data_IF_768379905177
#
_entry.id   IF_768379905177
#
_cell.length_a   1.000
_cell.length_b   1.000
_cell.length_c   1.000
_cell.angle_alpha   90.00
_cell.angle_beta   90.00
_cell.angle_gamma   90.00
#
_symmetry.space_group_name_H-M   'P 1'
#
loop_
_entity.id
_entity.type
_entity.pdbx_description
1 polymer ?
#
# COMPACT_ATOMS: atom_id res chain seq x y z
N UNK A 1 -31.94 1.51 0.62
CA UNK A 1 -32.00 0.71 -0.64
C UNK A 1 -30.61 0.31 -0.75
N UNK A 2 -29.54 1.28 -1.22
CA UNK A 2 -28.08 0.78 -1.55
C UNK A 2 -27.52 -0.17 -0.66
N UNK A 3 -28.01 -0.05 0.55
CA UNK A 3 -26.94 -0.95 1.30
C UNK A 3 -27.06 -2.61 1.49
N UNK A 4 -27.99 -2.84 0.26
CA UNK A 4 -28.52 -4.06 -0.25
C UNK A 4 -27.50 -4.90 -1.54
N UNK A 5 -27.03 -3.83 -1.68
CA UNK A 5 -26.10 -4.23 -3.09
C UNK A 5 -24.22 -4.41 -2.26
N UNK A 6 -24.62 -5.98 -2.05
CA UNK A 6 -23.07 -5.95 -1.32
C UNK A 6 -22.26 -6.47 -2.40
N UNK A 7 -21.67 -7.58 -1.99
CA UNK A 7 -20.70 -8.29 -3.06
C UNK A 7 -21.30 -8.12 -4.79
N UNK A 8 -22.82 -8.60 -4.93
CA UNK A 8 -22.98 -8.49 -6.24
C UNK A 8 -23.12 -7.03 -6.75
N UNK A 9 -23.21 -6.06 -6.37
CA UNK A 9 -23.08 -4.76 -7.09
C UNK A 9 -21.92 -4.28 -6.99
N UNK A 10 -20.66 -4.89 -6.14
CA UNK A 10 -19.47 -4.37 -6.04
C UNK A 10 -18.90 -5.53 -7.75
N UNK A 11 -19.55 -6.74 -8.33
CA UNK A 11 -19.51 -7.11 -8.88
C UNK A 11 -19.64 -6.46 -10.03
N UNK A 12 -21.01 -5.92 -10.49
CA UNK A 12 -21.54 -5.39 -11.59
C UNK A 12 -20.45 -4.63 -11.79
N UNK A 13 -20.09 -3.25 -10.67
CA UNK A 13 -19.28 -1.91 -11.10
C UNK A 13 -18.27 -2.84 -12.11
N UNK A 14 -17.39 -3.59 -11.14
CA UNK A 14 -16.22 -4.33 -11.58
C UNK A 14 -16.21 -4.76 -13.05
N UNK A 15 -17.53 -5.45 -13.54
CA UNK A 15 -17.56 -5.81 -14.88
C UNK A 15 -17.56 -4.91 -15.86
N UNK A 16 -18.12 -3.48 -15.27
CA UNK A 16 -18.37 -2.23 -16.42
C UNK A 16 -16.79 -1.77 -16.33
N UNK A 17 -16.40 -1.63 -15.34
CA UNK A 17 -14.78 -1.16 -15.37
C UNK A 17 -13.85 -1.94 -16.20
N UNK A 18 -13.95 -3.44 -16.01
CA UNK A 18 -13.27 -4.34 -16.75
C UNK A 18 -13.53 -4.50 -18.69
N UNK A 19 -14.72 -3.90 -18.74
CA UNK A 19 -15.38 -3.72 -20.15
C UNK A 19 -14.58 -2.45 -20.78
N UNK A 20 -14.66 -1.57 -19.95
CA UNK A 20 -13.76 -0.53 -20.37
C UNK A 20 -12.30 -0.45 -20.25
N UNK A 21 -11.91 -0.96 -19.15
CA UNK A 21 -9.74 -0.64 -19.07
C UNK A 21 -9.70 -2.20 -19.65
N UNK A 22 -10.68 -3.82 -19.54
CA UNK A 22 -9.86 -4.41 -19.99
C UNK A 22 -9.24 -5.26 -18.48
N UNK A 23 -9.67 -6.89 -18.64
CA UNK A 23 -9.63 -7.74 -17.45
C UNK A 23 -7.56 -7.95 -16.90
N UNK A 24 -7.32 -7.48 -18.23
CA UNK A 24 -5.87 -7.48 -17.98
C UNK A 24 -4.84 -6.23 -17.44
N UNK A 25 -5.80 -5.49 -17.66
CA UNK A 25 -4.86 -4.05 -17.04
C UNK A 25 -5.49 -3.96 -15.51
N UNK A 26 -6.18 -4.17 -14.63
CA UNK A 26 -6.61 -4.14 -13.35
C UNK A 26 -5.34 -4.47 -12.66
N UNK A 27 -5.04 -6.57 -13.03
CA UNK A 27 -3.73 -6.85 -12.56
C UNK A 27 -2.24 -6.22 -13.16
N UNK A 28 -2.09 -5.28 -14.02
CA UNK A 28 -1.08 -4.93 -14.44
C UNK A 28 -0.82 -3.50 -13.33
N UNK A 29 -2.04 -2.99 -13.48
CA UNK A 29 -1.64 -1.24 -12.43
C UNK A 29 -1.46 -2.09 -10.83
N UNK A 30 -2.23 -3.51 -10.78
CA UNK A 30 -2.40 -3.11 -9.04
C UNK A 30 -0.28 -3.97 -8.67
N UNK A 31 0.15 -4.77 -9.74
CA UNK A 31 0.99 -5.30 -9.35
C UNK A 31 2.53 -3.69 -9.86
N UNK A 32 2.50 -3.19 -10.20
CA UNK A 32 3.03 -1.55 -10.73
C UNK A 32 3.10 -1.11 -9.30
N UNK A 33 1.99 -0.51 -8.96
CA UNK A 33 1.27 0.01 -7.93
C UNK A 33 1.95 -0.84 -6.32
N UNK A 34 1.79 -1.83 -6.32
CA UNK A 34 2.55 -3.23 -5.51
C UNK A 34 3.86 -3.12 -5.00
N UNK A 35 4.70 -3.29 -6.42
CA UNK A 35 6.02 -3.06 -5.83
C UNK A 35 6.52 -1.41 -6.12
N UNK A 36 5.75 -0.99 -6.53
CA UNK A 36 5.92 1.13 -5.74
C UNK A 36 5.98 1.10 -4.28
N UNK A 37 4.43 0.14 -3.94
CA UNK A 37 4.03 0.34 -2.29
C UNK A 37 5.80 -0.37 -1.41
N UNK A 38 5.75 -1.66 -2.10
CA UNK A 38 6.88 -2.49 -1.76
C UNK A 38 8.25 -1.60 -1.11
N UNK A 39 8.34 -0.92 -2.21
CA UNK A 39 9.86 -0.11 -2.22
C UNK A 39 10.08 1.00 -1.27
N UNK A 40 8.43 1.61 -1.65
CA UNK A 40 8.11 2.87 -0.34
C UNK A 40 8.58 2.05 0.64
N UNK A 41 7.27 1.37 1.52
CA UNK A 41 7.79 0.74 2.38
C UNK A 41 8.96 0.41 2.96
N UNK A 42 10.15 -0.66 2.45
CA UNK A 42 10.99 -0.92 2.69
C UNK A 42 11.86 0.43 2.69
N UNK A 43 12.25 1.39 2.18
CA UNK A 43 12.66 2.78 2.59
C UNK A 43 12.74 3.89 3.63
N UNK A 44 11.05 3.29 3.95
CA UNK A 44 10.34 4.28 5.31
C UNK A 44 10.80 3.25 6.24
N UNK A 45 10.87 2.26 6.40
CA UNK A 45 11.33 1.47 7.34
C UNK A 45 12.87 1.77 7.44
N UNK A 46 13.88 1.68 6.72
CA UNK A 46 15.24 1.96 6.67
C UNK A 46 15.46 3.12 7.12
N UNK A 47 14.44 3.95 6.65
CA UNK A 47 14.97 5.74 7.40
C UNK A 47 14.58 5.81 8.65
N UNK A 48 13.20 4.64 9.16
CA UNK A 48 12.67 4.51 11.04
C UNK A 48 13.76 4.10 11.87
N UNK A 49 14.19 3.54 11.41
CA UNK A 49 15.52 2.19 11.78
C UNK A 49 16.85 2.85 12.05
N UNK A 50 16.94 3.84 11.35
CA UNK A 50 18.07 4.63 11.55
C UNK A 50 18.35 5.95 12.13
N UNK A 51 17.14 6.83 11.98
CA UNK A 51 16.60 7.45 12.99
C UNK A 51 16.36 7.00 14.52
N UNK A 52 15.61 5.94 14.61
CA UNK A 52 15.45 5.52 16.28
C UNK A 52 17.55 4.78 16.54
N UNK A 53 18.24 3.90 16.00
CA UNK A 53 19.34 4.22 16.43
C UNK A 53 20.16 5.00 16.79
N UNK A 54 19.71 6.29 16.14
CA UNK A 54 20.40 7.83 16.13
C UNK A 54 19.77 8.09 17.34
N UNK A 55 18.84 8.11 17.70
CA UNK A 55 18.10 8.62 18.97
C UNK A 55 18.44 7.87 20.57
N UNK A 56 18.62 6.42 19.96
CA UNK A 56 19.21 5.41 21.08
C UNK A 56 20.53 5.66 21.29
N UNK A 57 21.70 5.91 20.64
CA UNK A 57 22.89 6.76 20.80
C UNK A 57 23.11 7.64 21.47
N UNK A 58 22.42 8.89 21.58
CA UNK A 58 21.92 9.80 21.95
C UNK A 58 21.52 10.08 22.95
N UNK A 59 20.74 9.25 23.49
CA UNK A 59 20.61 8.55 24.81
C UNK A 59 21.18 7.76 25.83
N UNK A 60 21.60 7.42 25.50
CA UNK A 60 23.21 6.55 25.97
C UNK A 60 24.26 7.44 26.62
N UNK A 61 24.61 8.80 25.38
CA UNK A 61 25.53 9.28 25.59
C UNK A 61 25.03 10.62 26.94
N UNK A 62 23.73 11.02 27.29
CA UNK A 62 23.24 11.43 28.05
C UNK A 62 23.42 11.12 29.78
N UNK A 63 22.85 9.62 29.48
CA UNK A 63 22.92 8.60 30.93
C UNK A 63 24.11 8.22 31.31
N UNK A 64 25.22 8.19 30.65
CA UNK A 64 26.51 8.36 31.09
C UNK A 64 27.32 9.22 31.63
#
# INVERSE_FOLDING_TARGET
>A
MFSNIGIPGLILILTLALIIFGPKKLPEIGRAFGQTLKEFKKSTRELTDDVMKDIDEEKQKLTK
#
